data_IF_484329801793
#
_entry.id   IF_484329801793
#
_cell.length_a   1.000
_cell.length_b   1.000
_cell.length_c   1.000
_cell.angle_alpha   90.00
_cell.angle_beta   90.00
_cell.angle_gamma   90.00
#
_symmetry.space_group_name_H-M   'P 1'
#
loop_
_entity.id
_entity.type
_entity.pdbx_description
1 polymer ?
#
# COMPACT_ATOMS: atom_id res chain seq x y z
N UNK A 1 -26.95 -9.08 12.80
CA UNK A 1 -25.71 -8.66 13.01
C UNK A 1 -25.22 -7.96 11.52
N UNK A 2 -24.61 -7.07 12.15
CA UNK A 2 -24.05 -6.02 10.76
C UNK A 2 -22.39 -6.39 10.89
N UNK A 3 -21.77 -6.88 9.76
CA UNK A 3 -20.46 -7.21 9.96
C UNK A 3 -19.70 -6.26 9.90
N UNK A 4 -18.63 -6.14 10.60
CA UNK A 4 -17.65 -4.68 10.67
C UNK A 4 -16.20 -5.17 9.87
N UNK A 5 -16.21 -6.11 9.40
CA UNK A 5 -14.45 -6.87 9.01
C UNK A 5 -14.94 -7.74 7.74
N UNK A 6 -13.82 -7.92 6.81
CA UNK A 6 -14.22 -8.76 6.02
C UNK A 6 -12.91 -9.64 5.65
N UNK A 7 -12.74 -10.37 5.79
CA UNK A 7 -11.57 -11.43 5.47
C UNK A 7 -11.18 -11.68 3.77
N UNK A 8 -9.83 -10.59 3.98
CA UNK A 8 -9.01 -10.17 3.04
C UNK A 8 -9.01 -11.30 1.88
N UNK A 9 -8.48 -12.74 2.02
CA UNK A 9 -8.05 -13.90 1.62
C UNK A 9 -9.35 -14.99 1.14
N UNK A 10 -10.51 -15.09 2.23
CA UNK A 10 -11.45 -15.42 1.51
C UNK A 10 -12.32 -14.90 0.55
N UNK A 11 -12.75 -14.10 1.38
CA UNK A 11 -14.15 -12.97 0.61
C UNK A 11 -13.53 -12.30 -0.51
N UNK A 12 -12.06 -11.44 -0.68
CA UNK A 12 -11.93 -10.73 -1.79
C UNK A 12 -11.01 -11.47 -2.55
N UNK A 13 -10.02 -12.34 -2.21
CA UNK A 13 -8.34 -13.13 -3.05
C UNK A 13 -9.41 -13.98 -3.69
N UNK A 14 -9.80 -15.44 -3.14
CA UNK A 14 -10.63 -15.95 -3.66
C UNK A 14 -11.90 -15.87 -4.48
N UNK A 15 -12.44 -14.58 -4.09
CA UNK A 15 -13.65 -14.60 -5.26
C UNK A 15 -12.87 -13.89 -6.68
N UNK A 16 -11.69 -12.96 -6.27
CA UNK A 16 -11.50 -12.50 -7.51
C UNK A 16 -10.57 -13.65 -8.45
N UNK A 17 -10.09 -14.58 -7.99
CA UNK A 17 -9.35 -15.71 -8.79
C UNK A 17 -9.56 -15.81 -9.82
N UNK A 18 -10.67 -16.07 -9.72
CA UNK A 18 -11.72 -16.43 -11.26
C UNK A 18 -11.54 -15.70 -12.22
N UNK A 19 -10.95 -14.74 -11.58
CA UNK A 19 -10.93 -13.36 -12.85
C UNK A 19 -9.34 -13.44 -13.26
N UNK A 20 -8.78 -13.87 -14.72
CA UNK A 20 -7.66 -14.26 -15.01
C UNK A 20 -7.01 -12.72 -15.57
N UNK A 21 -6.81 -11.94 -14.57
CA UNK A 21 -5.59 -10.79 -15.04
C UNK A 21 -4.74 -10.22 -14.22
N UNK A 22 -4.00 -9.26 -13.99
CA UNK A 22 -3.25 -8.76 -13.23
C UNK A 22 -4.25 -8.12 -11.86
N UNK A 23 -3.84 -8.22 -10.46
CA UNK A 23 -4.41 -7.29 -9.61
C UNK A 23 -3.63 -6.67 -8.80
N UNK A 24 -4.12 -5.97 -8.49
CA UNK A 24 -3.39 -4.81 -7.52
C UNK A 24 -4.65 -4.06 -6.38
N UNK A 25 -3.67 -4.77 -5.54
CA UNK A 25 -4.51 -4.13 -3.98
C UNK A 25 -3.69 -3.06 -3.43
N UNK A 26 -4.27 -1.98 -2.92
CA UNK A 26 -3.71 -0.63 -2.33
C UNK A 26 -4.56 -0.78 -1.18
N UNK A 27 -4.00 -1.40 0.45
CA UNK A 27 -5.00 -1.25 1.82
C UNK A 27 -4.42 0.12 2.48
N UNK A 28 -5.32 0.77 2.70
CA UNK A 28 -5.06 1.46 3.48
C UNK A 28 -6.09 1.35 4.83
N UNK A 29 -5.53 0.11 6.25
CA UNK A 29 -6.70 0.09 7.21
C UNK A 29 -5.72 0.08 8.05
N UNK A 30 -5.71 0.26 9.18
CA UNK A 30 -5.38 -0.53 10.53
C UNK A 30 -5.66 -2.10 10.15
N UNK A 31 -4.96 -2.60 11.27
CA UNK A 31 -5.70 -4.16 11.75
C UNK A 31 -7.06 -3.42 12.49
N UNK A 32 -7.76 -3.72 12.15
CA UNK A 32 -9.13 -3.08 12.52
C UNK A 32 -9.11 -4.12 14.04
N UNK A 33 -8.53 -4.93 14.24
CA UNK A 33 -8.38 -6.35 15.24
C UNK A 33 -7.98 -6.12 16.50
N UNK A 34 -7.48 -4.60 16.87
CA UNK A 34 -6.12 -4.41 18.19
C UNK A 34 -6.84 -4.51 19.01
N UNK A 35 -8.56 -5.19 19.59
CA UNK A 35 -9.56 -5.61 20.24
C UNK A 35 -9.59 -7.40 20.60
N UNK A 36 -9.36 -7.92 19.60
CA UNK A 36 -9.63 -9.59 19.49
C UNK A 36 -8.65 -10.46 18.67
N UNK A 37 -7.78 -11.29 19.56
CA UNK A 37 -7.18 -12.58 18.33
C UNK A 37 -6.00 -12.05 17.57
N UNK A 38 -5.21 -13.28 18.11
CA UNK A 38 -3.77 -13.21 17.31
C UNK A 38 -4.19 -13.87 16.39
N UNK A 39 -5.02 -14.54 15.74
CA UNK A 39 -5.42 -14.78 14.76
C UNK A 39 -5.25 -13.66 13.66
N UNK A 40 -6.38 -12.68 13.50
CA UNK A 40 -6.30 -11.09 12.66
C UNK A 40 -4.91 -10.91 12.14
N UNK A 41 -3.99 -10.51 13.37
CA UNK A 41 -2.32 -10.22 13.35
C UNK A 41 -1.77 -11.35 12.45
N UNK A 42 -2.18 -12.83 12.48
CA UNK A 42 -1.32 -14.30 11.96
C UNK A 42 -1.87 -13.74 10.15
N UNK A 43 -3.41 -13.80 9.63
CA UNK A 43 -3.92 -13.32 8.26
C UNK A 43 -2.94 -12.65 7.58
N UNK A 44 -2.87 -11.14 8.05
CA UNK A 44 -2.34 -9.91 7.43
C UNK A 44 -0.73 -9.98 7.72
N UNK A 45 -0.05 -11.06 8.65
CA UNK A 45 1.59 -10.50 8.51
C UNK A 45 2.37 -10.55 6.92
N UNK A 46 3.32 -9.99 6.83
CA UNK A 46 4.04 -9.60 5.93
C UNK A 46 4.73 -11.04 5.04
N UNK A 47 5.12 -12.05 6.05
CA UNK A 47 5.25 -13.74 5.70
C UNK A 47 3.97 -13.99 5.04
N UNK A 48 2.81 -14.31 5.81
CA UNK A 48 1.37 -14.66 5.22
C UNK A 48 1.12 -13.59 3.90
N UNK A 49 0.78 -12.40 3.88
CA UNK A 49 1.31 -11.66 1.95
C UNK A 49 2.29 -11.89 1.40
N UNK A 50 3.81 -12.18 1.72
CA UNK A 50 4.25 -12.79 0.99
C UNK A 50 3.90 -14.47 0.43
N UNK A 51 2.91 -15.30 1.17
CA UNK A 51 3.02 -16.19 0.65
C UNK A 51 1.69 -16.20 -0.16
N UNK A 52 1.10 -15.20 -0.05
CA UNK A 52 -0.15 -15.19 -0.69
C UNK A 52 -0.18 -14.90 -2.25
N UNK A 53 1.00 -13.62 -2.10
CA UNK A 53 1.21 -12.90 -2.99
C UNK A 53 2.50 -14.46 -4.21
N UNK A 54 3.02 -14.66 -3.46
CA UNK A 54 4.10 -16.03 -3.99
C UNK A 54 3.17 -17.22 -4.59
N UNK A 55 2.29 -17.34 -4.23
CA UNK A 55 1.00 -18.49 -4.37
C UNK A 55 0.03 -18.31 -5.26
N UNK A 56 0.20 -16.77 -6.11
CA UNK A 56 -0.91 -16.64 -6.96
C UNK A 56 -0.17 -15.22 -8.12
N UNK A 57 -0.46 -16.19 -9.32
CA UNK A 57 0.28 -15.47 -10.52
C UNK A 57 -0.03 -13.86 -10.59
N UNK A 58 0.36 -13.00 -11.15
CA UNK A 58 -0.42 -11.68 -11.03
C UNK A 58 -0.61 -11.11 -9.94
N UNK A 59 -0.82 -11.38 -8.65
CA UNK A 59 -1.42 -10.58 -7.89
C UNK A 59 -0.56 -10.04 -6.73
N UNK A 60 -0.59 -8.29 -7.01
CA UNK A 60 0.53 -7.38 -6.15
C UNK A 60 -0.61 -6.75 -5.33
N UNK A 61 0.07 -6.30 -3.95
CA UNK A 61 -0.28 -5.46 -3.01
C UNK A 61 0.92 -4.59 -2.44
N UNK A 62 0.00 -4.02 -1.84
CA UNK A 62 0.77 -2.82 -1.43
C UNK A 62 -0.29 -1.84 0.12
N UNK A 63 0.41 -2.37 0.91
CA UNK A 63 -0.23 -1.82 2.62
C UNK A 63 0.47 -0.87 3.41
N UNK A 64 -0.35 -0.44 3.77
CA UNK A 64 -0.69 1.17 4.69
C UNK A 64 0.84 1.28 5.52
N UNK A 65 0.58 -0.17 6.59
CA UNK A 65 1.44 -0.29 7.53
C UNK A 65 1.82 -2.15 8.07
N UNK A 66 2.22 -2.58 8.49
CA UNK A 66 3.64 -3.83 8.59
C UNK A 66 2.31 -4.44 9.87
N UNK A 67 2.28 -5.30 10.14
CA UNK A 67 0.96 -6.79 10.69
C UNK A 67 1.14 -6.23 12.63
N UNK A 68 2.27 -5.58 13.07
CA UNK A 68 2.62 -4.72 14.29
C UNK A 68 2.53 -3.52 14.82
N UNK A 69 2.06 -2.51 13.20
CA UNK A 69 1.73 -0.72 13.44
C UNK A 69 0.41 -0.44 13.36
N UNK A 70 0.41 0.76 13.33
CA UNK A 70 -0.94 1.20 13.49
C UNK A 70 -1.05 2.14 12.37
N UNK A 71 -2.31 2.20 10.82
CA UNK A 71 -2.03 3.04 10.13
C UNK A 71 -2.68 4.73 10.53
N UNK A 72 -1.86 5.87 10.78
CA UNK A 72 -2.34 6.61 11.29
C UNK A 72 -3.36 7.71 10.77
N UNK A 73 -4.43 8.05 10.79
CA UNK A 73 -5.31 9.73 10.35
C UNK A 73 -4.70 10.51 11.25
N UNK A 74 -5.45 11.58 10.29
CA UNK A 74 -5.43 13.07 11.04
C UNK A 74 -6.57 14.12 10.01
N UNK A 75 -7.53 14.63 10.82
CA UNK A 75 -8.12 15.68 10.35
C UNK A 75 -7.69 16.36 9.47
N UNK A 76 -6.77 17.00 9.22
CA UNK A 76 -6.09 17.79 8.32
C UNK A 76 -5.89 17.53 6.73
N UNK A 77 -4.92 16.03 7.21
CA UNK A 77 -5.32 15.44 5.75
C UNK A 77 -6.41 14.69 5.08
N UNK A 78 -7.55 14.76 6.16
CA UNK A 78 -8.67 13.82 5.93
C UNK A 78 -8.61 12.63 4.96
N UNK A 79 -7.47 11.71 5.54
CA UNK A 79 -7.48 10.48 4.98
C UNK A 79 -5.95 9.51 5.87
N UNK A 80 -5.99 8.41 5.99
CA UNK A 80 -4.60 7.99 6.37
C UNK A 80 -3.56 8.61 5.95
N UNK A 81 -1.88 8.11 6.52
CA UNK A 81 -1.09 8.78 6.43
C UNK A 81 -0.31 8.22 5.04
N UNK A 82 -0.49 6.91 4.60
CA UNK A 82 -0.69 6.14 3.51
C UNK A 82 -1.10 6.85 2.22
N UNK A 83 -2.45 7.04 2.42
CA UNK A 83 -2.87 7.72 1.38
C UNK A 83 -2.60 9.46 1.27
N UNK A 84 -2.65 9.73 2.30
CA UNK A 84 -1.88 11.15 2.33
C UNK A 84 -0.55 11.49 1.56
N UNK A 85 0.27 9.95 1.92
CA UNK A 85 1.73 10.62 1.05
C UNK A 85 1.39 10.00 -0.65
N UNK A 86 0.75 9.19 -1.02
CA UNK A 86 0.28 8.82 -2.25
C UNK A 86 0.10 9.64 -2.81
N UNK A 87 -1.00 10.38 -2.20
CA UNK A 87 -1.68 11.73 -3.18
C UNK A 87 -0.42 13.09 -3.28
N UNK A 88 0.22 12.62 -2.18
CA UNK A 88 1.82 13.80 -2.67
C UNK A 88 2.26 13.33 -3.79
N UNK A 89 2.82 12.00 -3.54
CA UNK A 89 3.87 11.48 -4.14
C UNK A 89 3.35 11.58 -5.99
N UNK A 90 1.90 11.33 -6.52
CA UNK A 90 1.35 11.25 -7.56
C UNK A 90 1.16 13.02 -7.90
N UNK A 91 1.07 14.16 -7.44
CA UNK A 91 0.74 15.72 -7.53
C UNK A 91 2.66 15.53 -7.83
N UNK A 92 3.04 15.76 -7.19
CA UNK A 92 4.58 15.29 -7.52
C UNK A 92 5.06 15.29 -8.78
N UNK A 93 4.96 13.62 -9.03
CA UNK A 93 5.29 13.37 -10.47
C UNK A 93 4.30 14.05 -11.53
N UNK A 94 2.99 13.99 -10.80
CA UNK A 94 2.25 14.86 -12.33
C UNK A 94 2.79 16.44 -12.42
N UNK A 95 3.79 17.23 -11.50
CA UNK A 95 4.33 18.62 -11.46
C UNK A 95 5.49 18.20 -12.56
N UNK A 96 6.39 17.40 -12.68
CA UNK A 96 7.50 16.17 -12.97
C UNK A 96 9.08 16.44 -12.57
N UNK A 97 8.19 16.59 -11.06
CA UNK A 97 9.42 17.21 -9.76
C UNK A 97 10.73 16.56 -9.60
N UNK A 98 11.91 17.09 -10.29
CA UNK A 98 13.11 16.06 -10.20
C UNK A 98 12.83 14.85 -8.76
N UNK A 99 13.19 13.70 -9.33
CA UNK A 99 13.34 11.95 -8.09
C UNK A 99 12.21 11.99 -7.84
N UNK A 100 11.13 11.66 -8.68
CA UNK A 100 9.91 11.16 -8.45
C UNK A 100 9.78 10.28 -9.23
N UNK A 101 9.97 10.51 -10.48
CA UNK A 101 10.67 9.22 -11.63
C UNK A 101 12.11 9.31 -11.96
N UNK A 102 12.17 7.71 -11.33
CA UNK A 102 13.15 7.01 -10.89
C UNK A 102 14.15 6.65 -11.84
N UNK A 103 13.49 6.21 -13.42
CA UNK A 103 14.13 5.78 -13.97
C UNK A 103 14.14 6.45 -15.50
N UNK A 104 13.66 7.95 -15.36
CA UNK A 104 13.10 9.44 -16.00
C UNK A 104 12.44 8.27 -17.61
N UNK A 105 11.54 7.47 -17.38
CA UNK A 105 10.99 6.97 -18.49
C UNK A 105 9.63 7.51 -18.66
N UNK A 106 8.97 8.82 -17.95
CA UNK A 106 8.17 9.07 -17.91
C UNK A 106 6.75 8.68 -17.24
N UNK A 107 6.97 7.56 -16.70
CA UNK A 107 5.65 6.78 -15.61
C UNK A 107 6.18 6.57 -14.60
N UNK A 108 5.16 6.57 -13.73
CA UNK A 108 5.47 6.47 -12.32
C UNK A 108 4.51 4.96 -11.88
N UNK A 109 5.79 3.92 -11.37
CA UNK A 109 5.59 2.57 -11.68
C UNK A 109 5.03 1.85 -9.81
N UNK A 110 4.70 1.16 -9.46
CA UNK A 110 4.46 0.46 -8.05
C UNK A 110 5.71 0.89 -6.96
N UNK A 111 6.75 0.40 -8.10
CA UNK A 111 8.24 0.44 -6.90
C UNK A 111 8.51 1.54 -6.72
N UNK A 112 8.68 2.39 -7.79
CA UNK A 112 9.06 4.12 -7.87
C UNK A 112 8.10 4.56 -6.45
N UNK A 113 6.52 4.46 -6.53
CA UNK A 113 5.42 5.01 -5.72
C UNK A 113 5.97 4.58 -3.98
N UNK A 114 6.19 3.22 -4.39
CA UNK A 114 6.42 2.59 -2.80
C UNK A 114 8.16 2.89 -2.37
N UNK A 115 8.70 3.08 -3.19
CA UNK A 115 10.32 4.19 -2.91
C UNK A 115 10.26 5.47 -2.14
N UNK A 116 9.14 6.26 -2.55
CA UNK A 116 8.65 7.58 -1.78
C UNK A 116 7.93 6.84 -0.46
N UNK A 117 6.82 6.06 -0.58
CA UNK A 117 5.85 6.31 0.35
C UNK A 117 6.11 5.82 1.44
N UNK A 118 7.58 4.69 1.21
CA UNK A 118 8.32 4.08 2.50
C UNK A 118 9.46 5.47 3.00
N UNK A 119 9.83 6.66 2.54
CA UNK A 119 10.21 7.84 3.39
C UNK A 119 8.85 8.33 3.53
N UNK A 120 7.98 8.57 2.85
CA UNK A 120 7.28 10.12 3.08
C UNK A 120 6.21 9.84 4.59
N UNK A 121 6.04 7.73 4.57
CA UNK A 121 4.47 7.95 5.54
C UNK A 121 5.44 8.14 7.11
N UNK A 122 6.56 7.70 7.52
CA UNK A 122 6.68 7.78 8.82
C UNK A 122 7.51 9.10 8.78
N UNK A 123 7.92 9.69 8.12
CA UNK A 123 8.12 11.61 8.13
C UNK A 123 6.94 12.13 8.41
N UNK A 124 5.35 11.96 7.99
CA UNK A 124 4.47 12.49 8.13
C UNK A 124 3.89 12.06 9.35
N UNK A 125 3.67 10.56 9.53
CA UNK A 125 3.40 9.96 11.52
C UNK A 125 3.83 10.78 12.37
N UNK A 126 5.69 11.17 11.87
CA UNK A 126 6.25 11.77 12.89
C UNK A 126 6.31 12.97 12.80
N UNK A 127 5.90 13.90 11.98
CA UNK A 127 5.72 15.49 12.37
C UNK A 127 4.42 15.75 12.95
N UNK A 128 3.11 14.75 12.90
CA UNK A 128 1.59 15.01 13.45
C UNK A 128 1.72 14.40 14.73
N UNK A 129 2.67 13.36 14.87
CA UNK A 129 2.76 12.37 16.20
C UNK A 129 3.78 12.29 17.00
N UNK A 130 4.68 13.26 17.51
CA UNK A 130 6.23 13.05 17.68
C UNK A 130 6.73 11.94 18.33
N UNK A 131 5.55 11.22 18.97
CA UNK A 131 5.71 10.09 19.64
C UNK A 131 4.53 9.06 19.45
N UNK A 132 4.18 8.32 18.23
CA UNK A 132 3.60 7.25 17.63
C UNK A 132 3.37 6.49 18.81
N UNK A 133 2.88 5.21 18.98
CA UNK A 133 2.33 4.36 19.81
C UNK A 133 3.11 3.24 18.84
N UNK A 134 3.04 3.51 17.84
CA UNK A 134 4.06 2.02 16.92
C UNK A 134 4.46 3.40 15.66
N UNK A 135 5.69 2.89 14.87
CA UNK A 135 6.23 3.04 13.60
C UNK A 135 4.92 2.72 12.37
N UNK A 136 5.07 3.21 11.52
CA UNK A 136 4.17 3.25 10.09
C UNK A 136 5.08 3.05 9.31
N UNK A 137 5.16 1.70 8.49
CA UNK A 137 6.13 1.53 7.36
C UNK A 137 5.04 0.90 6.50
N UNK A 138 4.97 1.29 5.36
CA UNK A 138 4.16 0.44 3.89
C UNK A 138 4.56 -0.72 3.85
N UNK A 139 4.33 -1.43 3.00
CA UNK A 139 4.97 -2.90 2.43
C UNK A 139 4.40 -3.12 1.25
N UNK A 140 4.98 -3.21 0.25
CA UNK A 140 4.97 -3.23 -0.78
C UNK A 140 5.23 -5.11 -0.87
N UNK A 141 3.80 -6.18 -1.50
CA UNK A 141 4.79 -7.41 -2.44
C UNK A 141 3.71 -7.45 -3.39
N UNK A 142 4.90 -7.73 -4.53
CA UNK A 142 5.08 -7.50 -5.58
C UNK A 142 5.18 -9.23 -6.32
N UNK A 143 4.62 -9.55 -7.66
CA UNK A 143 4.86 -10.43 -8.23
C UNK A 143 6.10 -10.12 -8.88
N UNK A 144 7.03 -11.32 -8.85
CA UNK A 144 8.45 -10.90 -9.10
C UNK A 144 8.79 -11.25 -10.24
N UNK A 145 7.54 -11.96 -11.34
CA UNK A 145 7.72 -12.61 -12.73
C UNK A 145 6.93 -11.46 -13.45
N UNK A 146 6.30 -10.17 -12.82
CA UNK A 146 5.28 -9.79 -13.07
C UNK A 146 6.12 -8.58 -13.89
N UNK A 147 5.60 -7.97 -15.43
CA UNK A 147 6.41 -6.60 -16.07
C UNK A 147 5.76 -5.80 -15.00
N UNK A 148 6.85 -4.24 -15.11
CA UNK A 148 6.42 -3.32 -14.07
C UNK A 148 4.71 -3.20 -14.37
N UNK A 149 4.17 -2.51 -13.30
CA UNK A 149 3.60 -1.81 -12.72
C UNK A 149 3.19 -0.56 -12.83
N UNK A 150 3.34 0.34 -14.11
CA UNK A 150 3.04 1.47 -14.54
C UNK A 150 1.77 2.05 -14.09
N UNK A 151 1.72 2.96 -12.58
CA UNK A 151 0.22 3.10 -12.52
C UNK A 151 0.01 4.47 -12.87
N UNK A 152 0.88 5.41 -13.86
CA UNK A 152 0.93 6.44 -14.32
C UNK A 152 1.97 6.63 -15.29
N UNK A 153 1.26 7.48 -16.43
CA UNK A 153 1.97 7.78 -17.29
C UNK A 153 2.06 9.17 -18.25
N UNK A 154 2.90 10.01 -18.08
CA UNK A 154 2.63 11.65 -18.43
C UNK A 154 2.74 11.71 -20.04
N UNK A 155 1.45 12.57 -20.53
CA UNK A 155 2.08 12.65 -22.26
C UNK A 155 3.48 12.68 -22.66
N UNK A 156 3.62 12.22 -23.25
CA UNK A 156 4.78 12.56 -24.26
C UNK A 156 4.58 13.69 -25.12
N UNK A 157 5.80 14.58 -24.67
CA UNK A 157 5.89 16.02 -25.01
C UNK A 157 5.53 15.87 -26.83
N UNK A 158 4.89 16.79 -27.08
CA UNK A 158 5.10 16.68 -28.53
C UNK A 158 5.70 17.61 -29.40
#
# INVERSE_FOLDING_TARGET
>A
MQETSLDFEKEIINYLSSINCRKLFLIDACHSGAGSSDYATSQLSGERMNQLAGGQKGLSLMMSCRANEFSYEDDQWQNGAFTQAMLHTIEQFTRRVPGIDLNQDGALDIKELYTHLEKEVPKLVQTKRPKPQTTQQPLLVADPLSAPIVLFQLPKNK
#
